data_IF_282388073003
#
_entry.id   IF_282388073003
#
_cell.length_a   1.000
_cell.length_b   1.000
_cell.length_c   1.000
_cell.angle_alpha   90.00
_cell.angle_beta   90.00
_cell.angle_gamma   90.00
#
_symmetry.space_group_name_H-M   'P 1'
#
loop_
_entity.id
_entity.type
_entity.pdbx_description
1 polymer ?
#
# COMPACT_ATOMS: atom_id res chain seq x y z
N UNK A 1 -1.57 -36.39 -14.62
CA UNK A 1 -0.99 -36.85 -16.13
C UNK A 1 -2.10 -36.50 -17.16
N UNK A 2 -2.60 -34.84 -17.17
CA UNK A 2 -3.74 -34.83 -18.15
C UNK A 2 -3.30 -34.23 -19.11
N UNK A 3 -2.41 -33.30 -19.03
CA UNK A 3 -1.07 -32.95 -20.30
C UNK A 3 -0.37 -33.88 -20.82
N UNK A 4 -0.08 -34.70 -20.80
CA UNK A 4 0.82 -36.08 -21.14
C UNK A 4 0.20 -37.06 -22.35
N UNK A 5 -1.50 -37.20 -22.14
CA UNK A 5 -2.04 -38.01 -23.06
C UNK A 5 -2.74 -37.85 -24.01
N UNK A 6 -2.87 -37.48 -25.10
CA UNK A 6 -3.27 -36.99 -25.92
C UNK A 6 -2.54 -36.14 -27.28
N UNK A 7 -2.67 -36.04 -28.31
CA UNK A 7 -2.63 -35.56 -29.63
C UNK A 7 -2.87 -34.02 -29.74
N UNK A 8 -2.67 -33.47 -28.52
CA UNK A 8 -2.70 -32.19 -28.24
C UNK A 8 -1.50 -31.46 -27.66
N UNK A 9 -0.99 -30.06 -28.29
CA UNK A 9 -0.06 -29.39 -27.68
C UNK A 9 -0.11 -28.83 -26.62
N UNK A 10 0.87 -29.16 -25.41
CA UNK A 10 0.90 -28.81 -23.86
C UNK A 10 0.62 -27.69 -23.84
N UNK A 11 1.41 -26.67 -25.17
CA UNK A 11 2.63 -25.77 -24.92
C UNK A 11 1.03 -25.17 -25.17
N UNK A 12 -0.01 -25.26 -26.01
CA UNK A 12 -1.38 -24.13 -26.33
C UNK A 12 -2.18 -24.28 -25.22
N UNK A 13 -2.20 -24.91 -23.89
CA UNK A 13 -3.02 -25.09 -23.30
C UNK A 13 -2.50 -23.97 -22.35
N UNK A 14 -1.27 -24.31 -21.63
CA UNK A 14 -0.24 -23.31 -20.62
C UNK A 14 -0.13 -21.89 -21.38
N UNK A 15 -0.32 -22.06 -22.80
CA UNK A 15 -0.19 -20.50 -23.18
C UNK A 15 -1.19 -19.64 -22.55
N UNK A 16 -2.98 -20.38 -23.13
CA UNK A 16 -4.16 -19.82 -23.00
C UNK A 16 -4.53 -19.40 -21.07
N UNK A 17 -3.58 -20.47 -20.42
CA UNK A 17 -3.97 -20.20 -19.12
C UNK A 17 -3.03 -19.17 -18.25
N UNK A 18 -1.96 -18.90 -19.13
CA UNK A 18 -1.41 -17.69 -18.58
C UNK A 18 -2.06 -16.50 -19.36
N UNK A 19 -2.60 -16.24 -20.56
CA UNK A 19 -3.16 -15.06 -20.81
C UNK A 19 -4.75 -15.16 -19.95
N UNK A 20 -5.02 -15.71 -19.70
CA UNK A 20 -6.80 -16.11 -18.47
C UNK A 20 -6.47 -15.55 -17.33
N UNK A 21 -5.33 -15.90 -16.64
CA UNK A 21 -4.61 -15.64 -15.55
C UNK A 21 -4.10 -14.47 -15.64
N UNK A 22 -3.48 -13.45 -16.73
CA UNK A 22 -2.72 -12.65 -16.74
C UNK A 22 -4.00 -11.26 -16.54
N UNK A 23 -4.97 -11.47 -17.57
CA UNK A 23 -6.41 -10.85 -16.96
C UNK A 23 -6.99 -10.41 -15.73
N UNK A 24 -6.95 -11.84 -14.83
CA UNK A 24 -7.57 -11.93 -13.68
C UNK A 24 -6.68 -10.97 -12.54
N UNK A 25 -5.37 -11.28 -12.72
CA UNK A 25 -3.96 -10.67 -11.93
C UNK A 25 -4.14 -9.29 -12.10
N UNK A 26 -3.97 -8.98 -13.48
CA UNK A 26 -4.46 -7.43 -13.81
C UNK A 26 -5.58 -6.24 -12.77
N UNK A 27 -6.70 -7.20 -12.80
CA UNK A 27 -7.79 -6.93 -12.36
C UNK A 27 -8.06 -6.87 -11.04
N UNK A 28 -7.50 -7.77 -10.11
CA UNK A 28 -6.87 -7.37 -9.01
C UNK A 28 -6.23 -6.17 -8.43
N UNK A 29 -5.64 -5.50 -9.46
CA UNK A 29 -4.45 -4.71 -8.94
C UNK A 29 -5.30 -3.05 -9.28
N UNK A 30 -5.75 -2.45 -7.64
CA UNK A 30 -6.75 -1.42 -7.93
C UNK A 30 -5.69 0.15 -7.42
N UNK A 31 -5.53 1.07 -8.63
CA UNK A 31 -4.81 2.29 -7.92
C UNK A 31 -6.43 2.96 -7.20
N UNK A 32 -5.70 3.63 -6.09
CA UNK A 32 -6.74 4.71 -5.53
C UNK A 32 -5.49 5.75 -5.14
N UNK A 33 -5.96 7.34 -5.10
CA UNK A 33 -5.40 7.93 -4.94
C UNK A 33 -4.13 7.95 -3.69
N UNK A 34 -2.74 7.79 -4.34
CA UNK A 34 -1.42 7.55 -4.17
C UNK A 34 -1.26 6.52 -3.78
N UNK A 35 -2.02 5.26 -3.80
CA UNK A 35 -1.53 4.23 -3.32
C UNK A 35 -2.18 2.74 -3.86
N UNK A 36 -1.06 2.05 -4.10
CA UNK A 36 -1.99 0.74 -5.08
C UNK A 36 -1.55 -0.25 -4.42
N UNK A 37 -2.51 -1.27 -4.34
CA UNK A 37 -3.33 -2.56 -3.80
C UNK A 37 -3.52 -3.45 -4.51
N UNK A 38 -3.06 -4.44 -3.93
CA UNK A 38 -3.55 -5.46 -4.57
C UNK A 38 -2.51 -6.35 -5.61
N UNK A 39 -1.42 -5.64 -5.30
CA UNK A 39 -0.15 -6.12 -6.42
C UNK A 39 0.27 -7.52 -5.70
N UNK A 40 0.39 -7.61 -4.58
CA UNK A 40 0.84 -9.09 -3.84
C UNK A 40 -0.56 -10.05 -4.53
N UNK A 41 -1.80 -10.06 -4.33
CA UNK A 41 -2.50 -10.64 -4.84
C UNK A 41 -2.09 -10.92 -6.29
N UNK A 42 -2.22 -10.17 -7.14
CA UNK A 42 -2.07 -10.50 -8.34
C UNK A 42 -1.07 -11.44 -8.87
N UNK A 43 0.72 -11.10 -8.27
CA UNK A 43 1.58 -12.22 -7.99
C UNK A 43 0.91 -13.41 -7.54
N UNK A 44 0.57 -13.47 -6.30
CA UNK A 44 0.24 -14.89 -6.11
C UNK A 44 -1.12 -15.51 -7.11
N UNK A 45 -2.13 -15.26 -7.77
CA UNK A 45 -2.71 -15.39 -8.80
C UNK A 45 -1.40 -16.44 -9.82
N UNK A 46 -0.47 -15.38 -10.49
CA UNK A 46 0.10 -16.21 -11.60
C UNK A 46 1.00 -17.15 -10.53
N UNK A 47 1.48 -17.17 -9.89
CA UNK A 47 1.98 -18.37 -9.47
C UNK A 47 1.39 -19.99 -9.00
N UNK A 48 0.23 -19.64 -8.58
CA UNK A 48 -0.95 -20.93 -8.11
C UNK A 48 -0.95 -20.99 -9.62
N UNK A 49 -1.44 -20.26 -10.74
CA UNK A 49 -1.45 -20.61 -11.85
C UNK A 49 -0.56 -21.67 -12.50
N UNK A 50 1.21 -21.06 -12.63
CA UNK A 50 2.29 -22.00 -12.74
C UNK A 50 2.42 -23.19 -12.00
N UNK A 51 2.17 -23.12 -11.01
CA UNK A 51 2.33 -24.59 -10.03
C UNK A 51 1.21 -25.42 -10.75
N UNK A 52 0.43 -25.09 -10.77
CA UNK A 52 -1.33 -25.88 -11.19
C UNK A 52 -0.36 -26.73 -12.73
N UNK A 53 0.05 -25.67 -13.50
CA UNK A 53 0.25 -26.15 -14.69
C UNK A 53 1.30 -26.84 -14.49
N UNK A 54 2.10 -26.98 -13.90
CA UNK A 54 3.35 -27.82 -13.28
C UNK A 54 2.85 -29.04 -13.12
N UNK A 55 1.81 -29.24 -12.22
CA UNK A 55 1.50 -30.20 -11.58
C UNK A 55 0.18 -31.12 -12.61
N UNK A 56 -0.62 -30.60 -13.35
CA UNK A 56 -1.41 -30.96 -14.89
C UNK A 56 0.30 -31.87 -15.71
N UNK A 57 1.00 -31.00 -15.80
CA UNK A 57 1.82 -31.54 -16.64
C UNK A 57 2.94 -32.78 -15.88
N UNK A 58 1.98 -33.13 -14.63
CA UNK A 58 2.72 -34.59 -14.10
C UNK A 58 4.26 -33.93 -13.00
N UNK A 59 5.10 -32.42 -13.11
CA UNK A 59 6.03 -32.04 -12.23
C UNK A 59 5.80 -31.82 -11.09
N UNK A 60 5.34 -33.37 -9.97
CA UNK A 60 5.02 -33.64 -8.91
C UNK A 60 5.93 -32.56 -8.23
N UNK A 61 7.11 -32.85 -8.15
CA UNK A 61 7.90 -32.40 -7.46
C UNK A 61 8.66 -31.03 -7.47
N UNK A 62 8.43 -30.82 -8.55
CA UNK A 62 9.24 -29.44 -9.18
C UNK A 62 7.87 -28.49 -8.29
N UNK A 63 6.46 -28.91 -8.77
CA UNK A 63 5.32 -27.87 -7.95
C UNK A 63 5.67 -27.55 -6.87
N UNK A 64 5.95 -28.91 -5.87
CA UNK A 64 6.03 -29.36 -4.49
C UNK A 64 6.81 -27.97 -3.96
N UNK A 65 8.03 -28.31 -4.29
CA UNK A 65 9.23 -27.65 -4.00
C UNK A 65 8.95 -26.19 -4.53
N UNK A 66 8.25 -25.01 -5.55
CA UNK A 66 8.10 -23.53 -5.97
C UNK A 66 6.67 -24.14 -5.17
N UNK A 67 5.67 -24.41 -4.90
CA UNK A 67 4.77 -24.09 -3.77
C UNK A 67 5.69 -23.58 -2.06
N UNK A 68 6.35 -24.85 -2.16
CA UNK A 68 7.47 -24.29 -0.26
C UNK A 68 7.81 -23.25 -0.49
N UNK A 69 9.13 -23.14 -1.85
CA UNK A 69 9.36 -21.75 -2.06
C UNK A 69 8.91 -20.50 -1.98
N UNK A 70 7.28 -20.72 -2.44
CA UNK A 70 6.32 -19.31 -2.84
C UNK A 70 5.63 -18.84 -1.36
N UNK A 71 5.75 -19.94 -0.21
CA UNK A 71 5.01 -19.89 1.12
C UNK A 71 6.11 -19.37 1.48
N UNK A 72 7.29 -19.65 1.67
CA UNK A 72 8.36 -19.20 2.55
C UNK A 72 8.86 -17.75 1.99
N UNK A 73 8.53 -17.05 0.99
CA UNK A 73 9.04 -15.79 0.26
C UNK A 73 7.55 -14.89 0.84
N UNK A 74 6.72 -15.76 0.57
CA UNK A 74 5.35 -15.00 1.22
C UNK A 74 5.67 -14.34 2.57
N UNK A 75 5.96 -15.12 3.55
CA UNK A 75 5.59 -15.47 4.76
C UNK A 75 7.20 -14.30 5.26
N UNK A 76 8.17 -14.51 4.22
CA UNK A 76 9.54 -13.54 4.98
C UNK A 76 8.66 -12.06 4.51
N UNK A 77 7.97 -11.96 3.01
CA UNK A 77 7.67 -10.57 2.88
C UNK A 77 6.94 -9.96 3.70
N UNK A 78 6.03 -11.11 4.73
CA UNK A 78 4.95 -10.49 5.58
C UNK A 78 6.02 -9.79 6.63
N UNK A 79 6.80 -11.25 7.04
CA UNK A 79 7.81 -10.45 7.83
C UNK A 79 8.88 -9.34 8.15
N UNK A 80 8.57 -9.16 7.16
CA UNK A 80 9.77 -8.02 6.54
C UNK A 80 9.11 -6.42 6.62
N UNK A 81 7.68 -6.82 6.34
CA UNK A 81 6.91 -5.71 6.09
C UNK A 81 6.89 -4.65 7.49
N UNK A 82 7.15 -5.06 8.46
CA UNK A 82 7.20 -3.93 9.97
C UNK A 82 8.13 -3.19 9.87
N UNK A 83 9.60 -4.01 9.33
CA UNK A 83 10.97 -3.37 9.15
C UNK A 83 11.08 -2.18 7.85
N UNK A 84 10.21 -2.08 6.69
CA UNK A 84 10.27 -1.46 5.81
C UNK A 84 9.18 -0.71 6.43
N UNK A 85 8.11 -0.61 6.83
CA UNK A 85 7.20 0.35 7.42
C UNK A 85 7.77 1.11 8.39
N UNK A 86 8.72 0.81 9.19
CA UNK A 86 9.30 1.35 10.13
C UNK A 86 10.13 2.71 9.66
N UNK A 87 10.43 2.42 8.04
CA UNK A 87 11.38 3.52 7.38
C UNK A 87 10.23 4.40 6.75
N UNK A 88 9.87 5.73 7.48
CA UNK A 88 9.15 6.82 7.75
C UNK A 88 8.39 6.97 6.28
N UNK A 89 6.98 6.74 6.41
CA UNK A 89 5.22 7.11 5.92
C UNK A 89 5.40 8.79 6.07
N UNK A 90 5.41 9.42 4.98
CA UNK A 90 5.30 10.64 4.60
C UNK A 90 3.79 10.78 4.63
N UNK A 91 3.51 11.20 5.63
CA UNK A 91 1.74 11.72 5.26
C UNK A 91 1.59 13.14 5.52
N UNK A 92 0.83 13.32 4.61
CA UNK A 92 0.04 14.87 3.82
C UNK A 92 -1.25 15.01 4.91
N UNK A 93 -1.02 16.19 5.71
CA UNK A 93 -1.95 16.48 6.95
C UNK A 93 -2.46 17.64 5.97
N UNK A 94 -3.87 17.63 5.97
CA UNK A 94 -4.44 18.74 5.80
C UNK A 94 -5.15 19.49 6.91
N UNK A 95 -5.60 20.44 7.37
CA UNK A 95 -5.88 21.26 8.56
C UNK A 95 -6.39 22.61 8.15
N UNK A 96 -7.77 22.41 8.52
CA UNK A 96 -8.38 23.56 7.69
C UNK A 96 -8.95 23.98 9.98
N UNK A 97 -8.31 25.63 9.73
CA UNK A 97 -8.45 26.42 11.15
C UNK A 97 -9.09 27.93 10.43
N UNK A 98 -9.63 28.64 11.70
CA UNK A 98 -9.93 30.03 11.79
C UNK A 98 -9.24 31.00 11.27
N UNK A 99 -8.86 31.82 9.79
CA UNK A 99 -7.92 32.59 9.97
C UNK A 99 -7.60 33.85 10.91
N UNK A 100 -6.51 33.38 12.06
CA UNK A 100 -5.67 34.24 13.01
C UNK A 100 -4.79 34.24 12.75
N UNK A 101 -3.93 35.25 13.07
CA UNK A 101 -2.01 35.68 12.94
C UNK A 101 -1.90 34.69 13.62
N UNK A 102 -0.88 33.50 13.42
CA UNK A 102 -0.03 32.60 13.89
C UNK A 102 -0.74 31.18 14.08
N UNK A 103 -1.54 31.00 12.85
CA UNK A 103 -2.15 29.65 13.30
C UNK A 103 -1.77 28.82 12.61
N UNK A 104 -0.82 29.08 11.30
CA UNK A 104 0.02 28.22 10.74
C UNK A 104 1.25 27.65 11.54
N UNK A 105 1.87 28.48 12.30
CA UNK A 105 3.00 28.42 13.18
C UNK A 105 2.43 27.47 14.60
N UNK A 106 1.27 27.44 15.05
CA UNK A 106 0.53 26.91 16.12
C UNK A 106 0.72 25.52 15.23
N UNK A 107 -0.10 24.98 14.12
CA UNK A 107 0.02 23.71 13.54
C UNK A 107 0.89 23.29 13.23
N UNK A 108 2.78 23.70 12.72
CA UNK A 108 3.43 23.59 12.75
C UNK A 108 4.00 22.68 14.09
N UNK A 109 3.75 23.36 15.37
CA UNK A 109 4.49 23.30 16.82
C UNK A 109 3.96 22.17 16.84
N UNK A 110 2.85 21.91 17.20
CA UNK A 110 1.76 20.61 17.54
C UNK A 110 2.05 19.43 16.80
N UNK A 111 2.57 19.45 15.46
CA UNK A 111 3.18 18.51 14.59
C UNK A 111 4.57 18.00 15.04
N UNK A 112 5.20 18.83 14.82
CA UNK A 112 6.96 18.82 15.67
C UNK A 112 6.83 18.36 16.91
N UNK A 113 5.93 18.95 18.40
CA UNK A 113 5.94 18.39 19.19
C UNK A 113 5.24 17.03 19.33
N UNK A 114 4.72 16.66 18.57
CA UNK A 114 3.89 14.90 18.62
C UNK A 114 5.49 13.82 17.49
N UNK A 115 5.95 14.52 17.68
CA UNK A 115 7.30 13.93 17.41
C UNK A 115 7.87 13.81 15.67
N UNK A 116 6.96 14.14 14.80
CA UNK A 116 6.98 14.13 13.27
C UNK A 116 8.10 14.95 12.59
N UNK A 117 8.44 14.86 11.79
CA UNK A 117 9.47 15.83 11.00
C UNK A 117 8.86 16.15 10.15
N UNK A 118 8.54 17.86 9.78
CA UNK A 118 7.89 18.53 9.06
C UNK A 118 8.68 18.58 7.98
N UNK A 119 8.47 17.93 6.61
CA UNK A 119 8.97 18.25 5.30
C UNK A 119 8.70 19.28 4.32
N UNK A 120 7.29 19.92 4.93
CA UNK A 120 6.76 21.38 4.02
C UNK A 120 5.38 21.68 4.83
N UNK A 121 5.16 22.80 4.48
CA UNK A 121 3.90 23.39 5.10
C UNK A 121 3.77 24.44 3.77
N UNK A 122 2.56 24.69 3.82
CA UNK A 122 1.35 25.23 2.49
C UNK A 122 0.53 25.99 3.22
N UNK A 123 0.74 26.80 3.21
CA UNK A 123 -0.91 27.97 3.99
C UNK A 123 -1.57 28.89 2.79
N UNK A 124 -2.64 28.15 2.45
CA UNK A 124 -3.58 29.18 1.70
C UNK A 124 -4.81 29.39 2.06
N UNK A 125 -4.82 30.85 1.92
CA UNK A 125 -6.08 31.55 2.28
C UNK A 125 -7.45 31.40 1.85
N UNK A 126 -8.47 30.62 1.84
CA UNK A 126 -9.78 30.10 1.11
C UNK A 126 -10.69 30.86 2.00
N UNK A 127 -11.70 31.77 1.49
CA UNK A 127 -12.95 32.01 2.04
C UNK A 127 -13.32 32.65 3.53
N UNK A 128 -12.17 32.94 4.27
CA UNK A 128 -11.97 33.59 5.23
C UNK A 128 -11.52 32.66 6.24
N UNK A 129 -10.99 31.65 5.79
CA UNK A 129 -10.59 30.08 6.72
C UNK A 129 -8.93 30.39 6.17
N UNK A 130 -8.10 29.64 6.81
CA UNK A 130 -6.55 29.14 6.36
C UNK A 130 -6.76 27.71 6.59
N UNK A 131 -6.27 27.29 4.89
CA UNK A 131 -6.36 25.81 4.72
C UNK A 131 -4.44 25.67 4.94
N UNK A 132 -4.07 24.77 6.21
CA UNK A 132 -2.65 24.37 5.98
C UNK A 132 -2.43 23.15 5.70
N UNK A 133 -1.83 22.27 4.17
CA UNK A 133 -1.25 21.55 4.14
C UNK A 133 0.13 21.21 5.08
N UNK A 134 0.38 20.11 5.58
CA UNK A 134 1.68 19.92 6.07
C UNK A 134 2.11 18.26 5.06
N UNK A 135 2.93 18.12 5.36
CA UNK A 135 3.79 16.81 5.04
C UNK A 135 4.67 16.82 5.83
N UNK A 136 4.30 15.64 6.74
CA UNK A 136 5.16 15.44 7.87
C UNK A 136 5.33 13.63 7.86
N UNK A 137 6.98 13.50 7.92
CA UNK A 137 7.61 12.23 8.01
C UNK A 137 7.57 11.64 9.64
N UNK A 138 7.33 10.42 9.61
CA UNK A 138 7.18 10.00 11.10
C UNK A 138 6.90 8.79 11.43
N UNK A 139 6.91 8.27 12.33
CA UNK A 139 6.07 6.28 12.53
C UNK A 139 4.85 6.54 12.56
N UNK A 140 4.30 5.37 12.72
CA UNK A 140 2.99 5.27 12.54
C UNK A 140 2.38 5.80 13.96
N UNK A 141 2.76 5.55 15.29
CA UNK A 141 2.45 6.08 16.51
C UNK A 141 2.67 7.46 16.50
N UNK A 142 3.41 7.96 15.97
CA UNK A 142 3.58 9.64 15.84
C UNK A 142 2.95 10.43 15.30
N UNK A 143 2.16 9.63 14.05
CA UNK A 143 0.84 9.71 13.19
C UNK A 143 -0.48 9.55 13.76
N UNK A 144 -0.43 9.16 14.85
CA UNK A 144 -1.59 8.68 15.41
C UNK A 144 -1.90 10.13 16.71
N UNK A 145 -0.36 9.55 17.71
CA UNK A 145 -0.46 10.89 18.56
C UNK A 145 -0.42 12.75 17.93
N UNK A 146 0.21 12.68 16.53
CA UNK A 146 -0.46 13.74 15.84
C UNK A 146 -1.63 14.23 15.43
N UNK A 147 -2.43 13.34 15.12
CA UNK A 147 -3.76 13.22 14.56
C UNK A 147 -4.58 13.69 15.74
N UNK A 148 -4.94 13.05 17.04
CA UNK A 148 -5.25 13.00 18.32
C UNK A 148 -4.88 14.20 18.62
N UNK A 149 -3.61 14.97 19.02
CA UNK A 149 -3.25 16.21 19.28
C UNK A 149 -3.77 16.83 18.85
N UNK A 150 -3.77 17.27 17.58
CA UNK A 150 -4.94 18.21 16.60
C UNK A 150 -5.86 18.40 16.63
N UNK A 151 -6.33 17.32 16.42
CA UNK A 151 -8.19 17.13 16.95
C UNK A 151 -8.68 18.06 18.34
N UNK A 152 -7.74 17.92 18.84
CA UNK A 152 -7.61 18.46 20.22
C UNK A 152 -7.65 19.71 20.28
N UNK A 153 -6.11 20.44 19.50
CA UNK A 153 -6.17 21.62 19.99
C UNK A 153 -6.75 22.49 18.97
N UNK A 154 -6.95 22.09 17.33
CA UNK A 154 -7.33 23.18 16.55
C UNK A 154 -9.02 23.62 16.37
N UNK A 155 -9.87 22.97 17.03
CA UNK A 155 -11.03 23.03 16.90
C UNK A 155 -11.66 22.63 15.26
N UNK A 156 -10.31 22.34 14.84
CA UNK A 156 -10.69 21.74 13.16
C UNK A 156 -12.18 20.80 13.04
N UNK A 157 -12.93 21.02 12.38
CA UNK A 157 -13.86 20.51 11.56
C UNK A 157 -13.46 19.38 10.81
N UNK A 158 -12.61 18.88 10.08
CA UNK A 158 -12.13 18.69 9.13
C UNK A 158 -10.69 17.79 9.00
N UNK A 159 -10.22 16.84 9.26
CA UNK A 159 -8.57 16.22 8.93
C UNK A 159 -8.66 15.57 7.98
N UNK A 160 -8.44 16.15 6.92
CA UNK A 160 -7.95 14.85 5.71
C UNK A 160 -6.70 14.54 5.51
N UNK A 161 -6.50 13.68 5.79
CA UNK A 161 -5.26 12.80 5.98
C UNK A 161 -5.51 12.08 4.38
N UNK A 162 -4.39 12.30 3.56
CA UNK A 162 -3.93 11.56 2.41
C UNK A 162 -3.16 10.54 2.72
N UNK A 163 -3.35 9.17 2.94
CA UNK A 163 -2.50 8.43 2.95
C UNK A 163 -1.51 8.05 1.94
#
# INVERSE_FOLDING_TARGET
>A
MFLAGGSGDPGRIAAQIVTGVGFLGAGTILHTRGAVTGLTSAATIWLVAAIGVGVGAGAIYESAGATLLVLLVLRALRAVEPFVRRRAVVSRLRVEVDAAPGSAEEVERIVREAGLEVAAVHAEPRGGRMVIELEARGSQQQQDYARLSLLRASGAYTLSVDE
#
